data_IF_933185413171
#
_entry.id   IF_933185413171
#
_cell.length_a   1.000
_cell.length_b   1.000
_cell.length_c   1.000
_cell.angle_alpha   90.00
_cell.angle_beta   90.00
_cell.angle_gamma   90.00
#
_symmetry.space_group_name_H-M   'P 1'
#
loop_
_entity.id
_entity.type
_entity.pdbx_description
1 polymer ?
#
# COMPACT_ATOMS: atom_id res chain seq x y z
N UNK A 1 -0.34 -6.11 -15.26
CA UNK A 1 -1.14 -5.13 -15.83
C UNK A 1 -2.35 -5.50 -16.81
N UNK A 2 -3.25 -4.78 -17.19
CA UNK A 2 -4.01 -4.99 -18.30
C UNK A 2 -3.22 -4.99 -19.53
N UNK A 3 -3.73 -6.01 -20.49
CA UNK A 3 -4.60 -7.06 -19.84
C UNK A 3 -4.92 -8.20 -19.50
N UNK A 4 -3.85 -8.44 -18.45
CA UNK A 4 -3.54 -9.40 -17.76
C UNK A 4 -3.19 -10.75 -18.72
N UNK A 5 -2.71 -10.76 -19.60
CA UNK A 5 -2.50 -12.11 -20.64
C UNK A 5 -1.07 -12.64 -20.53
N UNK A 6 -0.96 -13.75 -19.46
CA UNK A 6 0.64 -14.10 -18.88
C UNK A 6 0.76 -15.49 -20.00
N UNK A 7 1.83 -15.61 -20.00
CA UNK A 7 2.58 -16.55 -21.13
C UNK A 7 2.88 -18.10 -20.67
N UNK A 8 1.62 -18.48 -19.77
CA UNK A 8 1.49 -19.86 -19.16
C UNK A 8 -0.22 -20.11 -19.33
N UNK A 9 -0.49 -21.64 -19.12
CA UNK A 9 -1.64 -21.98 -19.01
C UNK A 9 -2.21 -21.43 -17.62
N UNK A 10 -3.87 -20.79 -18.03
CA UNK A 10 -4.30 -20.27 -16.92
C UNK A 10 -4.84 -21.55 -15.82
N UNK A 11 -4.79 -20.96 -14.83
CA UNK A 11 -5.27 -22.38 -13.52
C UNK A 11 -6.66 -21.41 -12.86
N UNK A 12 -6.81 -20.50 -13.09
CA UNK A 12 -8.29 -19.93 -12.72
C UNK A 12 -9.05 -19.54 -13.98
N UNK A 13 -10.07 -20.30 -13.60
CA UNK A 13 -11.27 -20.58 -15.06
C UNK A 13 -12.13 -18.95 -15.57
N UNK A 14 -12.35 -18.35 -16.34
CA UNK A 14 -13.08 -17.32 -16.48
C UNK A 14 -12.10 -16.08 -17.61
N UNK A 15 -12.89 -15.62 -18.19
CA UNK A 15 -12.71 -14.62 -18.88
C UNK A 15 -12.85 -13.15 -18.41
N UNK A 16 -13.18 -13.02 -17.38
CA UNK A 16 -13.51 -11.85 -16.73
C UNK A 16 -11.91 -11.06 -16.35
N UNK A 17 -12.05 -9.69 -16.17
CA UNK A 17 -10.83 -8.87 -15.58
C UNK A 17 -10.57 -9.05 -14.50
N UNK A 18 -11.58 -10.12 -13.55
CA UNK A 18 -11.11 -10.16 -11.78
C UNK A 18 -10.41 -11.64 -12.29
N UNK A 19 -10.54 -12.75 -12.46
CA UNK A 19 -10.07 -14.32 -13.52
C UNK A 19 -8.85 -13.85 -14.23
N UNK A 20 -8.62 -13.26 -14.81
CA UNK A 20 -7.49 -12.52 -15.43
C UNK A 20 -6.41 -12.21 -14.59
N UNK A 21 -6.86 -11.16 -13.77
CA UNK A 21 -6.05 -10.33 -12.72
C UNK A 21 -5.57 -11.46 -11.90
N UNK A 22 -6.24 -12.38 -11.49
CA UNK A 22 -5.74 -13.67 -10.28
C UNK A 22 -5.02 -14.60 -11.22
N UNK A 23 -4.79 -15.01 -12.38
CA UNK A 23 -3.84 -15.36 -13.37
C UNK A 23 -2.50 -14.43 -13.15
N UNK A 24 -2.37 -13.45 -13.64
CA UNK A 24 -1.51 -12.23 -13.67
C UNK A 24 -0.87 -12.73 -12.27
N UNK A 25 -1.75 -12.24 -11.03
CA UNK A 25 -0.84 -12.77 -9.06
C UNK A 25 -0.06 -13.59 -9.48
N UNK A 26 -0.96 -14.72 -10.36
CA UNK A 26 0.02 -16.20 -9.91
C UNK A 26 0.62 -16.50 -10.88
N UNK A 27 1.12 -15.80 -11.93
CA UNK A 27 2.24 -15.60 -12.60
C UNK A 27 3.65 -15.24 -12.13
N UNK A 28 3.31 -13.65 -11.14
CA UNK A 28 4.18 -12.98 -10.89
C UNK A 28 4.78 -13.71 -9.46
N UNK A 29 3.95 -14.67 -9.15
CA UNK A 29 4.38 -15.39 -7.60
C UNK A 29 5.28 -16.61 -8.61
N UNK A 30 4.88 -16.92 -9.35
CA UNK A 30 5.79 -18.11 -9.72
C UNK A 30 7.17 -17.49 -10.08
N UNK A 31 7.19 -16.07 -10.60
CA UNK A 31 8.43 -15.50 -11.38
C UNK A 31 9.18 -15.25 -9.83
N UNK A 32 8.31 -14.52 -8.54
CA UNK A 32 9.17 -14.02 -7.49
C UNK A 32 10.18 -15.50 -7.16
N UNK A 33 8.92 -16.46 -7.00
CA UNK A 33 9.46 -17.83 -6.85
C UNK A 33 11.03 -17.96 -7.10
N UNK A 34 10.87 -18.19 -8.49
CA UNK A 34 12.11 -18.45 -8.93
C UNK A 34 13.26 -17.47 -8.87
N UNK A 35 13.08 -16.15 -8.68
CA UNK A 35 13.79 -15.11 -8.76
C UNK A 35 14.48 -15.43 -7.39
N UNK A 36 13.74 -15.54 -6.06
CA UNK A 36 14.16 -15.50 -4.74
C UNK A 36 15.06 -17.09 -4.84
N UNK A 37 14.62 -17.97 -5.10
CA UNK A 37 15.72 -19.51 -5.42
C UNK A 37 17.10 -19.07 -6.36
N UNK A 38 16.87 -18.19 -7.06
CA UNK A 38 18.13 -17.95 -7.99
C UNK A 38 19.19 -17.07 -6.78
N UNK A 39 18.74 -16.06 -6.26
CA UNK A 39 19.38 -15.23 -5.28
C UNK A 39 19.57 -16.11 -4.28
N UNK A 40 18.77 -17.03 -3.66
CA UNK A 40 19.73 -18.05 -2.63
C UNK A 40 20.75 -18.99 -3.04
N UNK A 41 20.58 -19.33 -4.46
CA UNK A 41 21.60 -20.37 -4.90
C UNK A 41 22.75 -19.44 -4.72
N UNK A 42 22.86 -18.40 -4.76
CA UNK A 42 23.95 -17.56 -5.02
C UNK A 42 24.71 -16.50 -4.14
N UNK A 43 23.89 -16.77 -3.21
CA UNK A 43 24.16 -16.01 -1.74
C UNK A 43 24.02 -14.49 -1.92
N UNK A 44 23.15 -14.33 -2.94
CA UNK A 44 22.49 -12.68 -2.59
C UNK A 44 21.22 -12.94 -1.34
N UNK A 45 20.68 -13.91 -1.46
CA UNK A 45 19.85 -13.68 -0.45
C UNK A 45 20.21 -13.27 0.64
N UNK A 46 21.37 -13.83 1.37
CA UNK A 46 21.70 -13.73 2.82
C UNK A 46 22.21 -12.38 3.39
N UNK A 47 22.69 -11.64 2.48
CA UNK A 47 23.05 -10.06 2.55
C UNK A 47 21.70 -9.11 1.67
N UNK A 48 20.53 -9.59 1.61
CA UNK A 48 19.34 -8.45 0.59
C UNK A 48 18.65 -8.32 1.39
N UNK A 49 17.69 -7.08 1.64
CA UNK A 49 16.64 -6.72 2.22
C UNK A 49 16.07 -6.71 0.84
N UNK A 50 14.87 -7.50 0.59
CA UNK A 50 14.04 -7.42 -0.29
C UNK A 50 12.63 -6.45 -0.09
N UNK A 51 12.26 -5.46 -0.62
CA UNK A 51 11.15 -5.34 -0.63
C UNK A 51 9.75 -4.96 -1.45
N UNK A 52 8.58 -5.75 -1.60
CA UNK A 52 7.85 -6.03 -2.38
C UNK A 52 6.70 -5.13 -2.38
N UNK A 53 6.04 -4.19 -3.40
CA UNK A 53 5.04 -3.45 -2.98
C UNK A 53 4.31 -3.12 -4.43
N UNK A 54 3.10 -3.39 -4.26
CA UNK A 54 2.11 -2.73 -5.64
C UNK A 54 2.19 -1.82 -5.35
N UNK A 55 2.53 -0.99 -6.92
CA UNK A 55 2.41 0.45 -7.59
C UNK A 55 0.50 0.74 -6.95
N UNK A 56 0.03 0.24 -6.93
CA UNK A 56 -1.76 0.79 -6.64
C UNK A 56 -2.28 0.28 -6.46
N UNK A 57 -3.70 -0.30 -6.08
CA UNK A 57 -4.54 -1.38 -5.68
C UNK A 57 -5.56 -1.42 -6.53
N UNK A 58 -6.67 -2.36 -6.72
CA UNK A 58 -7.66 -2.84 -7.91
C UNK A 58 -9.02 -3.14 -7.52
N UNK A 59 -9.77 -2.68 -8.44
CA UNK A 59 -11.44 -2.78 -7.97
C UNK A 59 -11.34 -4.23 -9.07
N UNK A 60 -10.93 -4.81 -9.70
CA UNK A 60 -11.05 -6.18 -10.69
C UNK A 60 -11.74 -6.91 -10.05
N UNK A 61 -11.04 -7.28 -8.54
CA UNK A 61 -11.57 -8.53 -7.41
C UNK A 61 -12.33 -7.93 -6.86
N UNK A 62 -13.62 -7.92 -6.80
CA UNK A 62 -14.71 -7.69 -6.13
C UNK A 62 -15.78 -6.41 -6.23
N UNK A 63 -15.28 -6.53 -7.66
CA UNK A 63 -15.80 -5.04 -7.98
C UNK A 63 -16.19 -3.90 -7.26
N UNK A 64 -14.86 -3.47 -6.92
CA UNK A 64 -15.05 -2.92 -5.18
C UNK A 64 -15.35 -0.80 -6.01
N UNK A 65 -16.38 -0.60 -5.48
CA UNK A 65 -16.37 0.69 -5.32
C UNK A 65 -15.23 1.91 -5.34
N UNK A 66 -15.25 2.96 -6.29
CA UNK A 66 -14.25 3.89 -6.56
C UNK A 66 -13.48 4.89 -5.09
N UNK A 67 -15.25 4.81 -4.21
CA UNK A 67 -14.56 5.14 -2.97
C UNK A 67 -14.39 4.26 -1.68
N UNK A 68 -14.25 3.29 -1.71
CA UNK A 68 -13.91 2.41 -0.65
C UNK A 68 -12.29 2.20 -0.23
N UNK A 69 -11.98 2.31 0.89
CA UNK A 69 -10.56 1.93 1.24
C UNK A 69 -10.07 0.33 0.70
N UNK A 70 -10.86 -0.53 0.45
CA UNK A 70 -10.56 -1.43 0.01
C UNK A 70 -9.99 -1.60 -1.56
N UNK A 71 -10.14 -0.63 -2.27
CA UNK A 71 -9.59 -0.74 -3.56
C UNK A 71 -8.65 -0.18 -3.53
N UNK A 72 -7.90 0.65 -2.37
CA UNK A 72 -6.44 0.81 -2.79
C UNK A 72 -5.71 0.67 -1.72
N UNK A 73 -6.36 -0.80 -0.81
CA UNK A 73 -5.70 -1.53 -0.27
C UNK A 73 -4.25 -2.40 -1.18
N UNK A 74 -2.84 -2.54 -0.74
CA UNK A 74 -1.87 -3.00 -1.34
C UNK A 74 -1.15 -3.90 -0.65
N UNK A 75 -0.77 -4.88 -1.12
CA UNK A 75 0.61 -5.44 0.05
C UNK A 75 1.86 -4.86 0.16
N UNK A 76 2.12 -4.55 1.04
CA UNK A 76 3.84 -4.76 1.33
C UNK A 76 4.63 -4.91 2.35
N UNK A 77 6.03 -6.01 1.39
CA UNK A 77 6.27 -7.26 2.10
C UNK A 77 7.97 -6.64 2.06
N UNK A 78 8.33 -7.30 3.25
CA UNK A 78 9.84 -7.29 3.32
C UNK A 78 10.43 -8.54 3.81
N UNK A 79 11.40 -8.84 3.17
CA UNK A 79 12.10 -10.37 3.13
C UNK A 79 13.24 -10.07 2.86
N UNK A 80 13.79 -11.31 2.75
CA UNK A 80 15.47 -11.85 2.86
C UNK A 80 16.16 -11.74 3.51
N UNK A 81 17.47 -12.51 3.54
CA UNK A 81 18.59 -12.98 4.74
C UNK A 81 18.87 -11.63 5.61
N UNK A 82 18.59 -10.57 4.81
CA UNK A 82 19.39 -9.19 6.30
C UNK A 82 17.98 -9.02 6.95
N UNK A 83 17.04 -9.59 6.91
CA UNK A 83 15.77 -9.58 7.92
C UNK A 83 16.27 -9.88 9.06
N UNK A 84 15.75 -9.24 10.13
CA UNK A 84 16.47 -9.66 11.72
C UNK A 84 14.49 -10.40 12.28
N UNK A 85 14.15 -10.10 11.59
CA UNK A 85 12.01 -10.38 12.40
C UNK A 85 11.70 -11.16 10.85
N UNK A 86 10.83 -12.40 11.35
CA UNK A 86 10.63 -13.05 10.15
C UNK A 86 8.83 -13.33 10.69
N UNK A 87 8.66 -13.91 9.65
CA UNK A 87 6.93 -14.39 9.79
C UNK A 87 5.76 -13.17 11.01
N UNK A 88 6.32 -12.27 11.14
CA UNK A 88 5.59 -11.00 11.56
C UNK A 88 4.95 -10.58 10.63
N UNK A 89 3.26 -10.34 11.11
CA UNK A 89 1.95 -9.42 10.08
C UNK A 89 2.37 -8.04 11.07
N UNK A 90 2.15 -7.14 10.49
CA UNK A 90 2.35 -5.81 10.82
C UNK A 90 0.75 -5.07 10.58
N UNK A 91 -0.20 -5.08 11.54
CA UNK A 91 -1.63 -4.44 11.45
C UNK A 91 -1.74 -2.90 11.66
N UNK A 92 -0.79 -2.22 11.83
CA UNK A 92 -0.53 -0.87 11.58
C UNK A 92 -1.03 0.26 10.40
N UNK A 93 -1.95 0.61 10.13
CA UNK A 93 -2.47 1.39 9.54
C UNK A 93 -1.45 2.17 8.81
N UNK A 94 -1.29 2.06 7.42
CA UNK A 94 -0.03 2.85 6.89
C UNK A 94 -0.68 2.86 5.19
N UNK A 95 0.36 4.33 4.55
CA UNK A 95 0.39 4.67 3.10
C UNK A 95 1.68 3.78 2.31
N UNK A 96 1.56 3.45 1.26
CA UNK A 96 2.58 3.35 0.23
C UNK A 96 4.34 4.18 0.85
N UNK A 97 3.66 5.49 0.97
CA UNK A 97 4.81 6.60 1.47
C UNK A 97 5.55 6.15 2.55
N UNK A 98 5.07 5.13 3.47
CA UNK A 98 5.73 4.89 4.89
C UNK A 98 6.23 4.08 4.65
N UNK A 99 6.82 3.43 3.48
CA UNK A 99 8.02 1.93 2.98
C UNK A 99 9.56 2.68 3.56
N UNK A 100 9.63 3.75 3.31
CA UNK A 100 10.62 4.85 3.27
C UNK A 100 11.42 4.95 4.41
N UNK A 101 10.36 5.05 5.76
CA UNK A 101 11.17 5.68 6.76
C UNK A 101 10.77 3.87 7.88
N UNK A 102 10.08 3.51 7.43
CA UNK A 102 10.19 1.73 8.13
C UNK A 102 11.18 0.91 7.24
N UNK A 103 11.54 1.20 6.26
CA UNK A 103 13.08 0.27 5.31
C UNK A 103 13.72 0.95 6.45
N UNK A 104 14.03 2.55 6.18
CA UNK A 104 15.50 3.57 7.04
C UNK A 104 15.82 3.20 8.95
N UNK A 105 14.76 2.61 8.82
CA UNK A 105 14.54 2.14 10.75
C UNK A 105 15.13 0.74 10.39
N UNK A 106 15.13 -0.02 9.35
CA UNK A 106 15.34 -1.00 9.45
C UNK A 106 17.05 -1.11 9.56
N UNK A 107 17.70 -0.40 8.85
CA UNK A 107 18.95 0.15 8.13
C UNK A 107 19.73 0.64 9.21
N UNK A 108 19.45 1.00 10.38
CA UNK A 108 19.58 2.53 11.30
C UNK A 108 19.91 3.46 10.89
N UNK A 109 18.92 3.95 9.47
CA UNK A 109 19.05 5.77 8.82
C UNK A 109 17.90 6.61 9.44
N UNK A 110 18.36 7.70 9.57
CA UNK A 110 17.36 8.60 9.47
C UNK A 110 16.46 8.93 8.85
N UNK A 111 15.20 9.00 8.80
CA UNK A 111 13.99 9.62 7.30
C UNK A 111 13.32 10.92 7.93
N UNK A 112 13.83 11.79 8.43
CA UNK A 112 13.28 13.12 9.18
C UNK A 112 13.25 13.78 7.55
N UNK A 113 13.91 13.18 6.80
CA UNK A 113 13.43 14.18 5.65
C UNK A 113 12.20 13.85 4.75
N UNK A 114 11.83 12.83 4.91
CA UNK A 114 10.45 11.94 4.51
C UNK A 114 9.43 12.55 5.31
N UNK A 115 8.71 13.49 5.29
CA UNK A 115 8.31 13.84 6.23
C UNK A 115 6.50 13.40 6.06
N UNK A 116 6.34 12.83 4.90
CA UNK A 116 4.98 11.72 4.75
C UNK A 116 4.92 10.38 5.24
N UNK A 117 6.31 9.93 5.30
CA UNK A 117 6.56 8.69 5.95
C UNK A 117 6.74 8.33 7.66
N UNK A 118 6.07 7.23 7.94
CA UNK A 118 6.71 7.18 9.30
C UNK A 118 6.67 5.69 9.41
N UNK A 119 7.61 4.79 10.40
CA UNK A 119 8.21 3.97 10.50
C UNK A 119 6.15 3.28 10.72
N UNK A 120 6.38 1.97 10.04
CA UNK A 120 5.15 1.09 10.73
C UNK A 120 5.64 0.39 11.44
N UNK A 121 6.83 -0.34 12.47
CA UNK A 121 7.49 -1.12 13.08
C UNK A 121 7.17 -0.34 14.31
N UNK A 122 7.01 0.66 14.35
CA UNK A 122 6.68 1.48 15.75
C UNK A 122 5.57 1.82 16.13
N UNK A 123 6.18 1.09 17.79
CA UNK A 123 4.62 0.77 18.18
C UNK A 123 3.58 2.16 18.65
N UNK A 124 4.18 3.38 18.49
CA UNK A 124 3.69 4.51 18.58
C UNK A 124 3.74 5.60 17.51
N UNK A 125 4.25 4.59 16.58
CA UNK A 125 3.42 5.71 15.24
C UNK A 125 1.79 5.67 15.26
N UNK A 126 1.20 6.83 14.77
CA UNK A 126 -0.42 6.99 14.21
C UNK A 126 -0.90 6.43 13.52
N UNK A 127 -1.68 5.41 13.70
CA UNK A 127 -2.49 4.50 12.85
C UNK A 127 -3.11 4.98 11.96
N UNK A 128 -3.04 5.97 10.59
CA UNK A 128 -3.55 6.42 9.38
C UNK A 128 -2.99 6.30 8.36
N UNK A 129 -4.11 6.18 6.89
CA UNK A 129 -3.41 5.75 5.57
C UNK A 129 -4.14 7.29 5.08
N UNK A 130 -3.80 7.47 4.18
CA UNK A 130 -4.49 8.76 3.10
C UNK A 130 -4.66 7.89 1.20
N UNK A 131 -5.79 8.61 1.06
CA UNK A 131 -5.76 7.92 -0.25
C UNK A 131 -6.75 8.93 -1.24
N UNK A 132 -6.31 9.06 -2.42
CA UNK A 132 -7.44 10.45 -2.94
C UNK A 132 -7.98 9.76 -4.57
N UNK A 133 -9.62 10.12 -4.75
CA UNK A 133 -9.92 9.73 -6.44
C UNK A 133 -10.70 11.52 -6.76
N UNK A 134 -11.20 11.08 -7.83
CA UNK A 134 -11.77 12.19 -8.88
C UNK A 134 -12.29 12.75 -7.86
N UNK A 135 -12.14 14.16 -7.43
CA UNK A 135 -12.80 15.05 -6.48
C UNK A 135 -13.07 14.50 -5.46
N UNK A 136 -11.88 14.30 -4.58
CA UNK A 136 -12.19 13.48 -3.30
C UNK A 136 -10.97 13.01 -2.89
N UNK A 137 -10.92 13.60 -1.38
CA UNK A 137 -9.73 12.25 -0.41
C UNK A 137 -9.87 12.06 0.49
N UNK A 138 -9.83 10.73 1.58
CA UNK A 138 -9.79 10.36 2.55
C UNK A 138 -8.33 10.20 3.44
N UNK A 139 -9.56 9.92 4.30
CA UNK A 139 -8.06 9.28 5.24
C UNK A 139 -8.75 8.00 6.08
N UNK A 140 -7.93 6.87 6.62
CA UNK A 140 -8.62 5.79 7.27
C UNK A 140 -7.93 5.76 8.57
N UNK A 141 -8.70 5.60 9.15
CA UNK A 141 -7.96 5.69 10.71
C UNK A 141 -8.94 4.07 11.11
N UNK A 142 -8.65 4.17 12.78
CA UNK A 142 -9.13 3.23 13.51
C UNK A 142 -10.61 3.63 13.46
N UNK A 143 -11.24 4.66 13.48
CA UNK A 143 -12.93 4.85 13.00
C UNK A 143 -13.04 4.31 11.44
N UNK A 144 -12.21 3.56 11.05
CA UNK A 144 -12.88 4.22 8.92
C UNK A 144 -12.23 5.15 8.35
N UNK A 145 -13.07 4.54 7.11
CA UNK A 145 -12.83 5.67 6.21
C UNK A 145 -13.28 7.21 6.79
N UNK A 146 -12.84 8.39 6.70
CA UNK A 146 -13.33 9.61 6.26
C UNK A 146 -13.08 10.30 5.18
N UNK A 147 -13.88 10.28 4.32
CA UNK A 147 -13.82 10.46 3.33
C UNK A 147 -14.68 11.71 2.75
N UNK A 148 -13.82 13.08 1.64
CA UNK A 148 -14.70 13.99 1.44
C UNK A 148 -14.62 14.48 0.19
N UNK A 149 -15.44 14.97 0.25
CA UNK A 149 -15.91 15.20 -1.59
C UNK A 149 -15.27 16.64 -1.73
N UNK A 150 -14.39 17.46 -2.50
CA UNK A 150 -13.92 18.37 -2.57
C UNK A 150 -14.33 19.85 -3.35
N UNK A 151 -15.76 19.28 -4.54
CA UNK A 151 -16.67 19.46 -5.40
C UNK A 151 -17.77 20.20 -3.90
N UNK A 152 -18.19 19.18 -3.68
CA UNK A 152 -19.13 19.40 -2.75
C UNK A 152 -19.34 20.24 -1.59
N UNK A 153 -17.69 19.94 -1.05
CA UNK A 153 -17.25 20.34 0.39
C UNK A 153 -17.79 19.61 1.32
N UNK A 154 -18.47 18.17 1.55
CA UNK A 154 -19.46 17.89 2.37
C UNK A 154 -18.62 15.95 2.46
N UNK A 155 -18.64 15.37 3.53
CA UNK A 155 -18.12 14.05 4.12
C UNK A 155 -19.18 13.47 3.32
N UNK A 156 -18.73 12.43 2.82
CA UNK A 156 -19.14 11.28 2.21
C UNK A 156 -19.30 10.04 3.19
N UNK A 157 -20.13 9.29 2.72
CA UNK A 157 -20.23 7.66 3.69
C UNK A 157 -20.36 7.98 5.54
N UNK A 158 -20.57 6.92 6.07
CA UNK A 158 -20.71 6.87 7.53
C UNK A 158 -19.54 7.21 8.40
N UNK A 159 -18.22 7.12 8.28
CA UNK A 159 -17.10 8.30 9.13
C UNK A 159 -17.74 9.27 9.07
N UNK A 160 -18.27 10.47 9.91
CA UNK A 160 -18.34 11.54 10.32
C UNK A 160 -17.43 12.27 11.42
N UNK A 161 -16.83 11.87 12.08
CA UNK A 161 -15.70 11.43 13.08
C UNK A 161 -14.73 12.99 12.84
N UNK A 162 -15.10 14.13 13.47
CA UNK A 162 -14.69 15.60 13.15
C UNK A 162 -12.73 15.32 13.24
N UNK A 163 -12.50 14.32 14.09
CA UNK A 163 -11.22 14.90 14.45
C UNK A 163 -10.21 14.11 13.36
N UNK A 164 -11.14 13.20 12.56
CA UNK A 164 -10.45 12.50 11.33
C UNK A 164 -11.09 13.29 10.46
N UNK A 165 -11.80 13.87 10.19
CA UNK A 165 -12.12 15.65 9.29
C UNK A 165 -10.72 16.39 9.20
N UNK A 166 -10.40 16.90 10.73
CA UNK A 166 -9.20 17.87 11.16
C UNK A 166 -7.84 17.23 10.03
N UNK A 167 -7.55 16.09 10.81
CA UNK A 167 -6.65 15.13 10.28
C UNK A 167 -6.59 15.19 8.67
N UNK A 168 -7.48 14.65 7.91
CA UNK A 168 -7.86 15.03 6.39
C UNK A 168 -7.33 16.79 5.96
N UNK A 169 -8.01 17.14 6.37
CA UNK A 169 -7.67 18.48 5.96
C UNK A 169 -6.51 18.91 6.35
N UNK A 170 -5.88 18.69 7.31
CA UNK A 170 -3.99 19.60 7.50
C UNK A 170 -3.02 18.38 7.03
N UNK A 171 -3.97 17.07 6.75
CA UNK A 171 -3.07 16.40 5.51
C UNK A 171 -2.63 17.35 4.33
N UNK A 172 -3.76 17.22 3.67
CA UNK A 172 -4.15 18.61 2.23
C UNK A 172 -3.41 19.60 2.44
N UNK A 173 -3.62 20.16 3.55
CA UNK A 173 -2.62 21.68 3.50
C UNK A 173 -1.44 21.54 3.85
N UNK A 174 -0.83 20.39 4.17
CA UNK A 174 0.27 20.00 4.44
C UNK A 174 0.90 19.91 2.83
N UNK A 175 0.14 18.80 1.49
CA UNK A 175 0.62 18.70 0.52
C UNK A 175 0.38 20.07 -0.30
N UNK A 176 -0.40 20.50 -0.38
CA UNK A 176 -1.04 22.04 -0.87
C UNK A 176 0.44 23.04 -1.00
N UNK A 177 1.05 23.15 0.39
CA UNK A 177 1.76 23.68 0.81
C UNK A 177 3.05 23.01 0.13
N UNK A 178 3.39 22.07 -0.36
CA UNK A 178 4.51 21.71 -0.28
C UNK A 178 5.24 21.43 -1.94
N UNK A 179 3.75 21.42 -2.59
CA UNK A 179 3.63 21.74 -3.90
C UNK A 179 4.02 22.82 -4.60
N UNK A 180 3.81 23.80 -3.89
CA UNK A 180 3.67 24.84 -4.30
C UNK A 180 5.12 25.58 -4.18
N UNK A 181 5.94 24.68 -3.29
CA UNK A 181 7.61 25.74 -3.14
C UNK A 181 8.06 25.23 -4.62
#
# INVERSE_FOLDING_TARGET
>A
HEPFIVPMETKIPGDDSGSKLKNAIAYTDQCLGEFFEKCKKSGLWDNTLFVLVADHGTRHVGNLQPHLPEAYRIPMIFTGGAMNVQDSVVNTLGSQTDMVATLFAQLGMNAEAFHYSKNLLNPTAKPFAFYSFTNAAAVVTNNGAYIYDLKTKKPIGPNTNPQDGELLKAYLQVVDRDFKK
#
